data_IF_787851809109
#
_entry.id   IF_787851809109
#
_cell.length_a   1.000
_cell.length_b   1.000
_cell.length_c   1.000
_cell.angle_alpha   90.00
_cell.angle_beta   90.00
_cell.angle_gamma   90.00
#
_symmetry.space_group_name_H-M   'P 1'
#
loop_
_entity.id
_entity.type
_entity.pdbx_description
1 polymer ?
#
# COMPACT_ATOMS: atom_id res chain seq x y z
N UNK A 1 25.96 -22.50 -40.03
CA UNK A 1 25.72 -23.93 -39.59
C UNK A 1 24.81 -22.87 -38.28
N UNK A 2 23.45 -22.53 -38.31
CA UNK A 2 22.25 -22.04 -37.37
C UNK A 2 22.36 -23.19 -35.86
N UNK A 3 22.30 -22.03 -34.97
CA UNK A 3 21.80 -22.72 -33.63
C UNK A 3 20.83 -21.89 -33.35
N UNK A 4 19.60 -22.00 -33.30
CA UNK A 4 18.30 -21.94 -32.82
C UNK A 4 18.11 -21.52 -31.55
N UNK A 5 18.19 -20.74 -30.77
CA UNK A 5 17.76 -20.15 -29.45
C UNK A 5 15.65 -20.38 -29.38
N UNK A 6 15.24 -21.98 -28.60
CA UNK A 6 13.97 -22.00 -28.47
C UNK A 6 13.78 -20.90 -27.12
N UNK A 7 12.77 -19.69 -27.18
CA UNK A 7 12.47 -18.86 -26.23
C UNK A 7 10.94 -20.27 -25.84
N UNK A 8 10.57 -20.80 -24.65
CA UNK A 8 9.41 -21.10 -23.81
C UNK A 8 8.66 -20.21 -23.50
N UNK A 9 7.72 -19.61 -24.23
CA UNK A 9 6.68 -18.64 -24.18
C UNK A 9 5.64 -19.38 -23.53
N UNK A 10 5.32 -19.40 -21.95
CA UNK A 10 4.62 -20.57 -21.03
C UNK A 10 3.10 -19.64 -21.32
N UNK A 11 2.02 -19.68 -22.38
CA UNK A 11 0.95 -18.93 -22.56
C UNK A 11 0.17 -19.46 -21.07
N UNK A 12 -0.18 -18.46 -20.47
CA UNK A 12 -0.80 -18.49 -19.32
C UNK A 12 -2.43 -18.03 -19.35
N UNK A 13 -3.33 -18.14 -20.79
CA UNK A 13 -3.90 -18.17 -20.90
C UNK A 13 -4.71 -19.34 -21.21
N UNK A 14 -4.32 -20.32 -21.85
CA UNK A 14 -4.34 -21.71 -21.61
C UNK A 14 -4.61 -22.79 -20.44
N UNK A 15 -4.08 -22.44 -19.34
CA UNK A 15 -4.05 -22.75 -18.04
C UNK A 15 -5.53 -22.77 -17.37
N UNK A 16 -5.76 -21.27 -17.72
CA UNK A 16 -7.06 -20.90 -16.83
C UNK A 16 -8.33 -21.11 -17.33
N UNK A 17 -8.33 -21.24 -19.43
CA UNK A 17 -9.36 -21.58 -19.90
C UNK A 17 -9.58 -23.45 -19.13
N UNK A 18 -8.91 -24.40 -19.05
CA UNK A 18 -8.85 -25.84 -18.92
C UNK A 18 -10.00 -25.99 -18.07
N UNK A 19 -9.73 -25.38 -16.65
CA UNK A 19 -10.88 -25.33 -15.29
C UNK A 19 -12.12 -24.69 -15.44
N UNK A 20 -12.71 -24.15 -16.72
CA UNK A 20 -13.99 -23.31 -16.78
C UNK A 20 -15.07 -23.96 -17.87
N UNK A 21 -14.49 -25.14 -17.97
CA UNK A 21 -15.53 -26.08 -19.06
C UNK A 21 -15.83 -24.84 -20.12
N UNK A 22 -15.19 -23.96 -21.33
CA UNK A 22 -14.81 -23.60 -22.18
C UNK A 22 -15.14 -23.87 -23.14
N UNK A 23 -15.39 -24.49 -24.79
CA UNK A 23 -15.46 -24.99 -25.62
C UNK A 23 -14.83 -23.80 -26.53
N UNK A 24 -13.44 -23.84 -27.31
CA UNK A 24 -13.30 -23.20 -27.91
C UNK A 24 -13.99 -23.42 -29.33
N UNK A 25 -14.43 -22.76 -30.09
CA UNK A 25 -14.82 -21.95 -31.83
C UNK A 25 -13.17 -21.81 -32.29
N UNK A 26 -12.96 -22.70 -33.16
CA UNK A 26 -11.79 -21.98 -34.23
C UNK A 26 -12.71 -21.29 -35.10
N UNK A 27 -11.89 -20.05 -34.97
CA UNK A 27 -11.94 -18.96 -36.38
C UNK A 27 -10.43 -19.15 -37.28
N UNK A 28 -10.31 -19.22 -38.46
CA UNK A 28 -9.39 -19.79 -39.61
C UNK A 28 -8.89 -18.06 -39.73
N UNK A 29 -7.64 -17.75 -39.87
CA UNK A 29 -6.91 -16.90 -40.66
C UNK A 29 -7.03 -16.04 -41.71
N UNK A 30 -7.37 -14.49 -41.53
CA UNK A 30 -7.37 -13.90 -43.37
C UNK A 30 -6.53 -12.80 -42.89
N UNK A 31 -5.77 -12.70 -43.90
CA UNK A 31 -4.90 -11.75 -43.51
C UNK A 31 -5.15 -10.23 -43.66
N UNK A 32 -5.24 -8.92 -43.26
CA UNK A 32 -5.60 -7.76 -43.85
C UNK A 32 -5.55 -6.70 -43.27
N UNK A 33 -4.63 -5.03 -43.19
CA UNK A 33 -4.88 -4.20 -41.93
C UNK A 33 -5.26 -4.09 -41.10
N UNK A 34 -5.20 -3.91 -39.89
CA UNK A 34 -5.71 -2.77 -38.87
C UNK A 34 -7.05 -2.63 -38.38
N UNK A 35 -7.76 -3.37 -37.97
CA UNK A 35 -8.92 -2.91 -36.90
C UNK A 35 -9.02 -3.10 -35.71
N UNK A 36 -8.81 -2.33 -34.66
CA UNK A 36 -8.69 -3.11 -33.25
C UNK A 36 -10.40 -3.60 -33.14
N UNK A 37 -9.93 -5.13 -33.04
CA UNK A 37 -11.52 -6.20 -32.58
C UNK A 37 -11.68 -5.31 -31.08
N UNK A 38 -12.73 -5.21 -31.06
CA UNK A 38 -12.98 -4.79 -29.50
C UNK A 38 -14.24 -5.51 -29.49
N UNK A 39 -13.54 -6.93 -28.39
CA UNK A 39 -14.94 -7.75 -28.44
C UNK A 39 -15.40 -7.76 -26.87
N UNK A 40 -16.74 -6.83 -27.04
CA UNK A 40 -17.64 -6.67 -26.25
C UNK A 40 -18.02 -8.46 -26.27
N UNK A 41 -18.20 -8.84 -25.09
CA UNK A 41 -18.37 -9.99 -24.67
C UNK A 41 -19.83 -9.53 -23.55
N UNK A 42 -20.57 -9.76 -24.09
CA UNK A 42 -22.24 -9.26 -23.89
C UNK A 42 -22.18 -10.63 -23.04
N UNK A 43 -22.00 -11.15 -21.72
CA UNK A 43 -22.17 -12.62 -21.06
C UNK A 43 -23.74 -11.80 -20.83
N UNK A 44 -25.04 -11.71 -21.00
CA UNK A 44 -26.28 -11.81 -20.40
C UNK A 44 -26.13 -13.53 -18.90
N UNK A 45 -25.73 -12.28 -17.77
CA UNK A 45 -25.76 -12.93 -16.46
C UNK A 45 -27.00 -12.96 -16.21
N UNK A 46 -28.23 -13.95 -16.31
CA UNK A 46 -29.30 -14.82 -15.59
C UNK A 46 -28.09 -15.03 -13.71
N UNK A 47 -27.77 -14.37 -13.23
CA UNK A 47 -27.37 -14.32 -12.23
C UNK A 47 -28.57 -14.17 -10.89
N UNK A 48 -29.45 -15.34 -11.03
CA UNK A 48 -30.30 -15.24 -10.07
C UNK A 48 -29.22 -15.66 -8.96
N UNK A 49 -28.76 -14.48 -8.07
CA UNK A 49 -28.15 -15.01 -7.00
C UNK A 49 -28.34 -15.36 -5.68
N UNK A 50 -28.34 -17.09 -5.93
CA UNK A 50 -28.73 -17.47 -4.19
C UNK A 50 -27.83 -16.87 -3.20
N UNK A 51 -27.77 -15.85 -3.05
CA UNK A 51 -26.51 -15.28 -1.74
C UNK A 51 -26.55 -16.68 -0.48
N UNK A 52 -25.29 -17.23 -0.38
CA UNK A 52 -25.62 -18.29 0.41
C UNK A 52 -26.36 -17.66 2.13
N UNK A 53 -27.40 -19.01 2.72
CA UNK A 53 -27.37 -18.27 4.36
C UNK A 53 -27.32 -18.13 5.12
N UNK A 54 -26.51 -17.06 5.40
CA UNK A 54 -25.85 -16.79 6.78
C UNK A 54 -26.52 -17.07 7.95
N UNK A 55 -25.29 -17.81 8.94
CA UNK A 55 -26.27 -18.74 9.82
C UNK A 55 -26.55 -17.96 10.89
N UNK A 56 -27.12 -18.53 12.00
CA UNK A 56 -27.35 -17.42 13.03
C UNK A 56 -26.64 -16.78 13.82
N UNK A 57 -25.21 -16.70 13.81
CA UNK A 57 -24.59 -16.12 14.05
C UNK A 57 -24.03 -15.14 13.37
N UNK A 58 -23.94 -15.47 12.07
CA UNK A 58 -23.75 -14.60 11.16
C UNK A 58 -24.93 -13.26 11.12
N UNK A 59 -26.17 -13.76 10.77
CA UNK A 59 -26.67 -12.82 11.30
C UNK A 59 -27.00 -11.67 12.53
N UNK A 60 -26.51 -12.65 13.69
CA UNK A 60 -26.67 -11.93 14.99
C UNK A 60 -25.69 -10.93 14.60
N UNK A 61 -24.26 -11.37 14.09
CA UNK A 61 -23.34 -9.92 13.55
C UNK A 61 -24.04 -9.20 13.12
N UNK A 62 -24.65 -9.28 11.35
CA UNK A 62 -24.94 -8.21 11.08
C UNK A 62 -25.55 -7.26 11.44
N UNK A 63 -26.89 -8.11 12.27
CA UNK A 63 -27.90 -7.50 12.99
C UNK A 63 -26.93 -6.27 14.07
N UNK A 64 -26.18 -6.85 15.05
CA UNK A 64 -25.19 -6.14 15.28
C UNK A 64 -24.25 -4.62 15.06
N UNK A 65 -23.41 -4.58 13.22
CA UNK A 65 -23.49 -3.61 13.21
C UNK A 65 -24.54 -2.73 12.61
N UNK A 66 -25.42 -2.69 12.59
CA UNK A 66 -26.68 -2.59 12.10
C UNK A 66 -27.40 -1.63 13.14
N UNK A 67 -27.18 -2.18 14.08
CA UNK A 67 -27.79 -1.51 15.48
C UNK A 67 -26.59 -0.39 16.44
N UNK A 68 -25.39 -0.17 15.65
CA UNK A 68 -24.40 0.09 15.84
C UNK A 68 -24.13 1.47 15.28
N UNK A 69 -24.67 1.16 13.86
CA UNK A 69 -24.58 2.48 12.92
C UNK A 69 -24.06 3.96 13.46
N UNK A 70 -24.94 4.57 14.33
CA UNK A 70 -24.97 5.43 14.46
C UNK A 70 -23.96 5.77 15.86
N UNK A 71 -23.51 4.92 16.39
CA UNK A 71 -22.17 5.12 17.65
C UNK A 71 -21.05 5.11 16.57
N UNK A 72 -21.32 4.58 15.43
CA UNK A 72 -19.67 4.44 14.49
C UNK A 72 -19.63 5.56 13.78
N UNK A 73 -20.65 6.37 13.26
CA UNK A 73 -20.51 7.66 13.04
C UNK A 73 -20.10 8.46 13.64
N UNK A 74 -20.57 8.48 15.32
CA UNK A 74 -20.50 9.60 16.50
C UNK A 74 -18.40 9.16 16.67
N UNK A 75 -18.46 7.96 17.04
CA UNK A 75 -17.02 7.72 17.26
C UNK A 75 -16.66 8.41 15.85
N UNK A 76 -16.43 8.21 14.69
CA UNK A 76 -15.52 8.55 13.68
C UNK A 76 -15.70 9.71 13.97
N UNK A 77 -16.69 11.30 14.70
CA UNK A 77 -16.46 12.62 13.99
C UNK A 77 -15.63 12.84 15.41
N UNK A 78 -15.98 12.07 16.98
CA UNK A 78 -14.93 12.73 18.17
C UNK A 78 -13.25 12.06 17.48
N UNK A 79 -13.12 11.55 16.89
CA UNK A 79 -11.33 10.92 16.15
C UNK A 79 -11.05 12.15 15.06
N UNK A 80 -12.10 12.24 14.32
CA UNK A 80 -11.63 13.10 13.73
C UNK A 80 -11.42 14.75 13.72
N UNK A 81 -12.16 14.99 15.04
CA UNK A 81 -12.41 16.23 15.63
C UNK A 81 -10.62 16.51 16.81
N UNK A 82 -10.33 15.48 16.49
CA UNK A 82 -8.96 15.50 17.33
C UNK A 82 -7.75 15.38 16.13
N UNK A 83 -7.08 16.51 16.26
CA UNK A 83 -6.12 16.66 15.47
C UNK A 83 -4.53 15.32 15.59
N UNK A 84 -4.45 14.75 14.38
CA UNK A 84 -3.45 13.86 14.51
C UNK A 84 -2.35 13.49 13.46
N UNK A 85 -1.98 14.56 12.87
CA UNK A 85 -1.03 14.83 12.26
C UNK A 85 -0.06 13.96 12.85
N UNK A 86 0.95 13.47 11.78
CA UNK A 86 2.50 12.62 12.26
C UNK A 86 3.14 13.26 13.34
N UNK A 87 3.63 14.49 13.38
CA UNK A 87 4.32 15.55 14.14
C UNK A 87 3.36 16.13 15.62
N UNK A 88 2.16 15.30 15.36
CA UNK A 88 1.35 16.15 16.21
C UNK A 88 1.67 14.63 17.85
N UNK A 89 2.14 14.58 18.45
CA UNK A 89 2.76 13.07 19.15
C UNK A 89 1.54 13.05 19.95
N UNK A 90 1.05 14.68 20.64
CA UNK A 90 0.15 13.92 21.88
C UNK A 90 -1.25 13.89 21.05
N UNK A 91 -1.49 14.30 20.27
CA UNK A 91 -2.68 14.36 18.92
C UNK A 91 -3.08 12.84 18.59
N UNK A 92 -2.08 12.01 18.28
CA UNK A 92 -1.68 10.89 17.60
C UNK A 92 -2.35 9.83 18.82
N UNK A 93 -1.12 10.32 20.03
CA UNK A 93 -1.44 9.76 21.32
C UNK A 93 -2.86 9.55 21.59
N UNK A 94 -3.60 10.64 21.80
CA UNK A 94 -4.75 10.99 22.09
C UNK A 94 -5.62 9.88 21.31
N UNK A 95 -5.35 10.17 19.85
CA UNK A 95 -6.37 9.19 19.24
C UNK A 95 -6.52 7.63 19.82
N UNK A 96 -4.73 6.98 19.88
CA UNK A 96 -4.73 6.20 19.92
C UNK A 96 -5.64 5.64 21.72
N UNK A 97 -5.61 6.45 22.93
CA UNK A 97 -5.77 6.21 23.82
C UNK A 97 -7.43 5.81 23.85
N UNK A 98 -7.91 6.94 22.57
CA UNK A 98 -9.96 6.57 22.01
C UNK A 98 -9.88 5.21 22.44
N UNK A 99 -9.30 4.25 20.96
CA UNK A 99 -9.13 3.06 20.92
C UNK A 99 -8.36 2.19 21.51
N UNK A 100 -7.63 2.51 22.72
CA UNK A 100 -7.21 2.16 23.72
C UNK A 100 -8.36 1.20 24.67
N UNK A 101 -9.30 2.59 25.15
CA UNK A 101 -10.00 2.41 25.89
C UNK A 101 -11.19 1.13 25.06
N UNK A 102 -11.45 1.36 24.15
CA UNK A 102 -12.79 0.81 23.53
C UNK A 102 -12.83 -0.46 23.45
N UNK A 103 -11.29 -0.78 23.44
CA UNK A 103 -10.20 -1.93 22.92
C UNK A 103 -10.20 -2.82 23.84
N UNK A 104 -9.89 -2.48 25.29
CA UNK A 104 -9.99 -2.95 26.41
C UNK A 104 -11.29 -3.12 27.21
N UNK A 105 -12.39 -2.60 26.47
CA UNK A 105 -13.60 -2.88 26.86
C UNK A 105 -13.95 -4.39 26.61
N UNK A 106 -13.70 -4.53 25.25
CA UNK A 106 -14.20 -5.94 24.11
C UNK A 106 -13.10 -7.12 25.37
N UNK A 107 -11.92 -6.73 25.93
CA UNK A 107 -11.26 -7.91 26.84
C UNK A 107 -9.98 -7.72 25.68
N UNK A 108 -9.71 -6.93 25.00
CA UNK A 108 -8.15 -6.51 24.22
C UNK A 108 -7.13 -6.58 25.62
N UNK A 109 -5.67 -7.35 25.50
CA UNK A 109 -4.86 -6.80 26.19
C UNK A 109 -4.41 -5.91 25.26
N UNK A 110 -4.19 -4.53 25.53
CA UNK A 110 -3.59 -2.90 25.52
C UNK A 110 -2.13 -3.07 25.46
N UNK A 111 -1.53 -2.78 24.67
CA UNK A 111 0.00 -1.98 25.08
C UNK A 111 0.21 -0.93 23.78
N UNK A 112 0.82 0.33 24.25
CA UNK A 112 1.08 1.05 24.11
C UNK A 112 2.98 0.38 23.60
N UNK A 113 3.86 0.89 21.99
CA UNK A 113 4.71 0.49 22.01
C UNK A 113 5.10 2.48 21.77
N UNK A 114 6.01 2.50 22.56
CA UNK A 114 7.19 3.53 22.63
C UNK A 114 7.94 3.92 21.36
N UNK A 115 8.32 4.76 20.57
CA UNK A 115 9.21 5.03 19.71
C UNK A 115 10.25 5.82 20.85
N UNK A 116 11.72 5.49 20.27
CA UNK A 116 13.08 6.06 20.98
C UNK A 116 12.30 7.64 20.87
N UNK A 117 13.07 8.30 21.92
CA UNK A 117 12.90 9.99 21.43
C UNK A 117 13.43 10.52 20.84
N UNK A 118 14.31 10.33 19.92
CA UNK A 118 15.33 10.82 18.91
C UNK A 118 14.32 10.41 17.50
N UNK A 119 13.74 9.54 17.43
CA UNK A 119 12.91 9.31 16.38
C UNK A 119 11.66 10.00 16.00
N UNK A 120 10.79 10.74 17.18
CA UNK A 120 9.98 12.09 17.14
C UNK A 120 8.88 11.40 16.43
N UNK A 121 8.67 10.05 17.08
CA UNK A 121 7.25 9.65 16.70
C UNK A 121 6.51 9.30 18.31
N UNK A 122 5.08 9.02 18.08
CA UNK A 122 4.55 8.80 18.64
C UNK A 122 3.95 7.51 19.23
N UNK A 123 4.44 6.51 18.95
CA UNK A 123 4.49 5.12 18.92
C UNK A 123 3.03 4.54 18.28
N UNK A 124 2.93 3.34 18.45
CA UNK A 124 1.78 2.39 18.10
C UNK A 124 0.55 1.68 19.34
N UNK A 125 -0.18 1.21 18.86
CA UNK A 125 -1.49 0.92 19.74
C UNK A 125 -1.36 -0.90 18.91
N UNK A 126 -1.24 -1.62 19.99
CA UNK A 126 -1.46 -2.51 19.71
C UNK A 126 -2.36 -3.69 20.89
N UNK A 127 -3.40 -4.26 20.18
CA UNK A 127 -4.23 -5.17 21.08
C UNK A 127 -4.36 -6.38 20.66
N UNK A 128 -4.67 -7.64 21.66
CA UNK A 128 -4.38 -8.81 21.20
C UNK A 128 -5.76 -9.68 22.46
N UNK A 129 -6.29 -10.39 21.96
CA UNK A 129 -7.39 -11.50 22.00
C UNK A 129 -7.00 -12.77 21.40
N UNK A 130 -6.74 -13.30 21.99
CA UNK A 130 -6.17 -15.36 21.59
C UNK A 130 -7.56 -15.99 22.70
N UNK A 131 -8.37 -16.19 22.11
CA UNK A 131 -9.76 -16.93 22.99
C UNK A 131 -10.20 -17.74 22.26
N UNK A 132 -9.34 -18.41 20.73
CA UNK A 132 -9.62 -19.68 20.24
C UNK A 132 -8.62 -20.62 19.42
N UNK A 133 -8.97 -21.73 18.91
CA UNK A 133 -8.10 -22.48 18.23
C UNK A 133 -7.67 -22.06 16.65
N UNK A 134 -8.68 -21.55 16.19
CA UNK A 134 -8.97 -21.05 14.39
C UNK A 134 -7.45 -20.21 13.97
N UNK A 135 -7.64 -19.32 12.85
CA UNK A 135 -7.00 -18.62 12.45
C UNK A 135 -6.65 -17.38 13.26
N UNK A 136 -5.60 -16.57 13.26
CA UNK A 136 -4.89 -15.31 14.06
C UNK A 136 -5.23 -14.58 12.92
N UNK A 137 -5.71 -13.34 13.15
CA UNK A 137 -5.95 -12.70 12.32
C UNK A 137 -5.04 -11.06 12.64
N UNK A 138 -4.36 -10.82 12.07
CA UNK A 138 -3.66 -9.37 12.02
C UNK A 138 -4.78 -8.28 11.59
N UNK A 139 -4.84 -7.14 12.16
CA UNK A 139 -6.01 -6.22 11.31
C UNK A 139 -5.08 -4.95 11.59
N UNK A 140 -4.94 -4.34 10.64
CA UNK A 140 -3.66 -3.06 10.89
C UNK A 140 -4.64 -2.07 10.39
N UNK A 141 -4.22 -0.92 10.65
CA UNK A 141 -4.75 0.95 10.51
C UNK A 141 -3.63 1.35 11.16
N UNK A 142 -3.80 2.96 11.16
CA UNK A 142 -2.75 3.63 11.55
C UNK A 142 -3.45 4.84 12.31
N UNK A 143 -3.35 5.87 13.13
CA UNK A 143 -3.73 6.75 13.93
C UNK A 143 -3.76 8.11 12.98
N UNK A 144 -2.44 8.58 12.55
CA UNK A 144 -1.85 9.66 12.31
C UNK A 144 -2.79 10.56 11.23
N UNK A 145 -2.43 11.32 10.36
CA UNK A 145 -3.13 12.00 9.11
C UNK A 145 -1.83 13.16 8.28
N UNK A 146 -1.84 12.98 7.29
CA UNK A 146 -1.04 14.44 6.55
C UNK A 146 -1.02 15.55 7.18
N UNK A 147 -2.29 15.54 8.06
CA UNK A 147 -2.75 16.95 8.28
C UNK A 147 -2.33 17.63 9.31
N UNK A 148 -0.86 18.43 9.83
CA UNK A 148 0.02 18.94 10.92
C UNK A 148 -1.29 19.84 11.90
N UNK A 149 -0.97 20.68 13.09
CA UNK A 149 -1.81 21.33 13.65
C UNK A 149 -2.11 22.58 12.75
N UNK A 150 -0.83 22.96 12.78
CA UNK A 150 -1.28 24.59 11.81
C UNK A 150 -1.86 24.34 10.01
N UNK A 151 -2.72 22.94 10.56
CA UNK A 151 -3.34 22.85 8.85
C UNK A 151 -4.67 23.45 9.21
N UNK A 152 -5.04 24.20 8.11
CA UNK A 152 -6.68 25.03 8.15
C UNK A 152 -7.48 23.74 8.18
N UNK A 153 -7.29 22.56 7.96
CA UNK A 153 -8.12 21.47 7.62
C UNK A 153 -8.15 20.63 9.31
N UNK A 154 -9.05 20.95 9.85
CA UNK A 154 -9.53 20.28 11.30
C UNK A 154 -10.54 19.53 11.97
N UNK A 155 -11.74 20.01 11.47
CA UNK A 155 -12.55 19.22 12.19
C UNK A 155 -13.83 18.80 10.75
N UNK A 156 -14.34 17.53 11.67
CA UNK A 156 -15.32 17.16 10.66
C UNK A 156 -16.60 17.98 10.50
N UNK A 157 -16.88 17.43 9.40
CA UNK A 157 -17.98 18.51 8.88
C UNK A 157 -19.26 17.39 8.17
N UNK A 158 -20.12 17.50 8.11
CA UNK A 158 -21.39 16.49 7.83
C UNK A 158 -22.03 17.27 6.31
N UNK A 159 -21.73 16.33 5.21
CA UNK A 159 -22.34 17.12 3.58
C UNK A 159 -23.09 16.65 3.63
N UNK A 160 -23.89 16.90 2.49
CA UNK A 160 -24.87 16.17 1.61
C UNK A 160 -24.43 15.30 1.26
N UNK A 161 -25.70 14.09 0.73
CA UNK A 161 -25.99 13.08 0.02
C UNK A 161 -25.11 11.91 0.77
N UNK A 162 -25.01 11.51 2.67
CA UNK A 162 -24.42 10.80 3.29
C UNK A 162 -22.83 10.98 3.55
N UNK A 163 -22.39 12.09 2.94
CA UNK A 163 -21.12 11.95 3.57
C UNK A 163 -20.66 12.85 4.33
N UNK A 164 -19.15 12.86 4.96
CA UNK A 164 -18.51 13.84 5.50
C UNK A 164 -17.17 13.94 4.68
N UNK A 165 -17.02 15.05 5.62
CA UNK A 165 -15.79 15.61 5.41
C UNK A 165 -14.93 15.87 6.53
N UNK A 166 -13.18 15.40 6.45
CA UNK A 166 -12.31 16.11 7.57
C UNK A 166 -11.35 15.47 7.77
N UNK A 167 -9.90 15.62 8.55
CA UNK A 167 -8.68 15.21 8.17
C UNK A 167 -8.74 13.69 8.78
N UNK A 168 -8.11 12.97 7.44
CA UNK A 168 -8.17 11.44 7.82
C UNK A 168 -9.16 10.99 7.96
N UNK A 169 -11.01 11.15 7.69
CA UNK A 169 -12.05 10.39 7.28
C UNK A 169 -11.90 9.55 6.52
N UNK A 170 -11.10 8.76 5.85
CA UNK A 170 -10.93 8.51 4.65
C UNK A 170 -9.63 7.64 4.75
N UNK A 171 -8.62 8.27 5.37
CA UNK A 171 -7.03 7.93 5.35
C UNK A 171 -6.54 8.25 6.67
N UNK A 172 -6.37 6.92 7.79
CA UNK A 172 -7.56 6.17 7.35
C UNK A 172 -8.58 5.87 8.91
N UNK A 173 -8.51 6.76 9.42
CA UNK A 173 -9.21 6.78 10.73
C UNK A 173 -10.81 6.17 10.76
N UNK A 174 -11.69 6.29 9.32
CA UNK A 174 -12.85 5.82 8.94
C UNK A 174 -12.74 4.02 8.31
N UNK A 175 -11.38 3.45 8.18
CA UNK A 175 -10.67 2.28 8.54
C UNK A 175 -10.33 2.05 9.60
N UNK A 176 -10.37 2.35 10.69
CA UNK A 176 -10.08 1.98 12.09
C UNK A 176 -10.97 2.17 13.03
N UNK A 177 -12.31 2.60 12.66
CA UNK A 177 -13.30 2.79 12.48
C UNK A 177 -14.57 1.34 12.47
N UNK A 178 -13.92 0.88 11.25
CA UNK A 178 -14.41 -0.09 10.72
C UNK A 178 -13.78 -1.77 10.95
N UNK A 179 -11.96 -1.33 11.74
CA UNK A 179 -11.71 -2.53 12.33
C UNK A 179 -12.80 -2.20 13.65
N UNK A 180 -12.53 -1.10 15.09
CA UNK A 180 -13.41 -1.43 16.11
C UNK A 180 -14.87 -1.81 15.98
N UNK A 181 -15.53 -1.13 15.03
CA UNK A 181 -17.11 -1.48 14.89
C UNK A 181 -17.34 -2.94 14.42
N UNK A 182 -16.25 -3.97 13.48
CA UNK A 182 -16.17 -5.54 13.29
C UNK A 182 -16.03 -6.09 14.61
N UNK A 183 -15.36 -5.97 15.27
CA UNK A 183 -14.79 -6.55 16.96
C UNK A 183 -16.18 -6.12 17.69
N UNK A 184 -16.73 -5.32 17.83
CA UNK A 184 -18.41 -4.88 18.64
C UNK A 184 -19.02 -5.87 18.10
N UNK A 185 -18.94 -5.84 16.85
CA UNK A 185 -20.26 -6.40 16.61
C UNK A 185 -20.18 -8.52 16.80
N UNK A 186 -18.78 -8.40 17.05
CA UNK A 186 -18.28 -9.88 16.59
C UNK A 186 -18.91 -9.86 18.35
N UNK A 187 -18.14 -9.28 19.34
CA UNK A 187 -18.51 -9.31 20.39
C UNK A 187 -20.22 -9.74 21.37
N UNK A 188 -20.94 -8.90 20.34
CA UNK A 188 -22.21 -8.58 20.47
C UNK A 188 -23.04 -10.09 20.03
N UNK A 189 -22.29 -10.75 19.30
CA UNK A 189 -23.07 -11.99 18.73
C UNK A 189 -21.89 -13.35 19.46
N UNK A 190 -21.52 -13.04 20.68
CA UNK A 190 -20.88 -13.93 21.54
C UNK A 190 -19.92 -14.79 20.15
N UNK A 191 -19.74 -14.37 18.99
CA UNK A 191 -18.21 -14.36 18.50
C UNK A 191 -16.70 -14.26 18.34
N UNK A 192 -16.18 -13.40 19.18
CA UNK A 192 -15.36 -12.83 19.87
C UNK A 192 -14.42 -13.43 20.88
N UNK A 193 -15.31 -14.02 21.66
CA UNK A 193 -14.19 -15.25 22.28
C UNK A 193 -13.73 -15.99 21.78
N UNK A 194 -14.13 -16.28 20.74
CA UNK A 194 -13.21 -17.77 20.01
C UNK A 194 -12.51 -17.47 18.54
N UNK A 195 -11.91 -16.20 18.88
CA UNK A 195 -11.40 -15.32 17.75
C UNK A 195 -9.82 -15.10 18.39
N UNK A 196 -8.77 -15.47 17.49
CA UNK A 196 -7.84 -15.15 17.79
C UNK A 196 -7.66 -13.31 16.62
N UNK A 197 -6.97 -12.56 17.42
CA UNK A 197 -7.13 -11.11 16.60
C UNK A 197 -5.96 -10.39 17.43
N UNK A 198 -5.17 -9.72 16.76
CA UNK A 198 -4.23 -9.10 17.01
C UNK A 198 -4.62 -7.52 16.11
N UNK A 199 -4.60 -6.27 16.25
CA UNK A 199 -5.09 -5.38 16.33
C UNK A 199 -3.84 -4.87 16.40
N UNK A 200 -3.52 -3.97 15.31
CA UNK A 200 -2.30 -2.30 14.84
C UNK A 200 -2.41 -1.45 14.25
N UNK A 201 -2.73 -0.50 15.16
CA UNK A 201 -2.95 0.73 15.08
C UNK A 201 -1.80 1.52 14.83
N UNK A 202 -0.78 1.99 13.95
CA UNK A 202 0.42 2.69 13.80
C UNK A 202 -0.28 4.37 13.73
N UNK A 203 1.31 4.60 14.45
CA UNK A 203 1.25 6.26 14.80
C UNK A 203 2.22 7.00 13.89
N UNK A 204 2.68 6.15 12.54
CA UNK A 204 3.44 7.01 11.58
C UNK A 204 3.41 6.59 10.27
N UNK A 205 2.01 6.45 10.03
CA UNK A 205 1.97 5.46 8.75
C UNK A 205 2.68 6.87 7.78
N UNK A 206 2.20 7.94 7.78
CA UNK A 206 1.80 9.21 7.05
C UNK A 206 3.30 9.42 6.70
N UNK A 207 4.42 9.54 7.74
CA UNK A 207 5.59 9.86 7.73
C UNK A 207 6.72 8.61 9.11
N UNK A 208 7.27 8.04 8.54
CA UNK A 208 7.57 6.88 8.98
C UNK A 208 8.55 7.39 9.82
N UNK A 209 8.91 6.95 10.88
CA UNK A 209 10.01 6.81 11.65
C UNK A 209 11.05 5.92 11.16
N UNK A 210 12.47 6.57 11.37
CA UNK A 210 13.72 6.18 10.79
C UNK A 210 14.82 5.49 12.09
N UNK A 211 15.05 4.10 12.24
CA UNK A 211 15.05 3.63 10.98
C UNK A 211 14.16 2.88 11.33
N UNK A 212 13.31 2.06 9.46
CA UNK A 212 12.14 1.41 9.60
C UNK A 212 12.09 0.52 10.49
N UNK A 213 13.54 -0.69 10.27
CA UNK A 213 13.34 -1.54 11.13
C UNK A 213 12.93 -1.91 12.95
N UNK A 214 13.16 -0.43 13.57
CA UNK A 214 12.66 -0.45 14.69
C UNK A 214 11.44 0.22 14.81
N UNK A 215 10.44 0.92 14.12
CA UNK A 215 9.23 1.61 13.71
C UNK A 215 8.67 0.74 13.28
N UNK A 216 8.95 -0.77 12.30
CA UNK A 216 7.87 -1.59 12.22
C UNK A 216 8.13 -2.71 13.11
N UNK A 217 8.90 -2.91 14.10
CA UNK A 217 9.34 -3.89 14.52
C UNK A 217 8.09 -4.48 15.44
N UNK A 218 7.34 -4.26 16.06
CA UNK A 218 6.33 -4.91 16.66
C UNK A 218 5.38 -5.04 16.18
N UNK A 219 4.43 -4.60 14.48
CA UNK A 219 4.71 -4.99 12.59
C UNK A 219 4.96 -6.13 12.50
N UNK A 220 6.42 -6.53 12.54
CA UNK A 220 7.34 -7.74 12.13
C UNK A 220 6.83 -8.66 13.28
N UNK A 221 6.85 -8.74 13.82
CA UNK A 221 6.22 -9.38 15.53
C UNK A 221 4.88 -10.44 15.07
N UNK A 222 3.92 -9.03 15.15
CA UNK A 222 2.89 -9.71 15.06
C UNK A 222 1.91 -10.26 13.90
N UNK A 223 2.80 -9.87 12.56
CA UNK A 223 2.66 -10.54 11.49
C UNK A 223 2.93 -12.24 11.32
N UNK A 224 4.18 -12.10 11.90
CA UNK A 224 5.18 -13.98 12.03
C UNK A 224 3.63 -14.58 13.01
N UNK A 225 3.36 -13.79 13.89
CA UNK A 225 2.55 -14.75 14.66
C UNK A 225 1.02 -15.18 14.14
N UNK A 226 0.56 -14.42 13.17
CA UNK A 226 -0.66 -14.32 12.06
C UNK A 226 -0.69 -15.15 10.87
N UNK A 227 -1.91 -15.96 10.83
CA UNK A 227 -2.11 -16.53 9.67
C UNK A 227 -2.59 -16.03 8.63
N UNK A 228 -3.23 -14.44 9.21
CA UNK A 228 -3.85 -13.42 7.81
C UNK A 228 -3.43 -12.02 8.36
N UNK A 229 -3.32 -11.17 7.60
CA UNK A 229 -3.15 -9.70 7.98
C UNK A 229 -4.03 -9.27 6.14
N UNK A 230 -5.09 -8.03 7.70
CA UNK A 230 -6.05 -7.44 6.88
C UNK A 230 -5.66 -6.01 6.81
N UNK A 231 -5.57 -5.11 5.36
CA UNK A 231 -5.54 -3.82 6.06
C UNK A 231 -6.40 -2.72 5.73
N UNK A 232 -7.10 -2.12 6.27
CA UNK A 232 -7.93 -0.96 6.27
C UNK A 232 -8.03 0.41 6.08
N UNK A 233 -6.92 0.51 4.84
CA UNK A 233 -6.81 1.74 4.37
C UNK A 233 -8.03 1.90 3.26
N UNK A 234 -8.12 2.97 2.69
CA UNK A 234 -9.52 3.64 1.80
C UNK A 234 -9.82 1.95 0.86
N UNK A 235 -10.45 1.80 0.29
CA UNK A 235 -10.92 1.15 -1.15
C UNK A 235 -10.52 2.20 -2.45
N UNK A 236 -9.52 1.86 -3.50
CA UNK A 236 -9.81 2.24 -4.45
C UNK A 236 -10.35 1.24 -5.28
N UNK A 237 -11.18 1.91 -6.33
CA UNK A 237 -12.20 1.28 -7.49
C UNK A 237 -14.15 1.18 -6.75
N UNK A 238 -13.93 1.18 -5.81
CA UNK A 238 -15.56 1.13 -5.31
C UNK A 238 -15.68 -0.10 -4.47
N UNK A 239 -16.66 0.06 -4.06
CA UNK A 239 -17.37 -0.95 -3.22
C UNK A 239 -16.85 -2.61 -3.41
N UNK A 240 -16.67 -2.70 -4.44
CA UNK A 240 -16.34 -3.96 -5.26
C UNK A 240 -15.20 -4.70 -5.68
N UNK A 241 -13.99 -3.99 -4.69
CA UNK A 241 -13.06 -4.10 -5.01
C UNK A 241 -12.33 -4.20 -3.88
N UNK A 242 -10.92 -4.81 -3.73
CA UNK A 242 -9.83 -5.34 -2.68
C UNK A 242 -8.62 -5.47 -3.33
N UNK A 243 -7.41 -5.15 -2.35
CA UNK A 243 -5.93 -4.84 -2.73
C UNK A 243 -5.39 -6.07 -2.36
N UNK A 244 -4.81 -7.17 -3.27
CA UNK A 244 -4.07 -8.16 -3.25
C UNK A 244 -2.27 -7.93 -3.33
N UNK A 245 -2.06 -6.83 -3.94
CA UNK A 245 -1.11 -6.70 -4.14
C UNK A 245 -1.04 -5.13 -4.21
N UNK A 246 0.64 -4.73 -3.82
CA UNK A 246 0.82 -2.72 -4.03
C UNK A 246 2.74 -2.94 -4.21
N UNK A 247 2.74 -1.99 -5.28
CA UNK A 247 3.85 -1.33 -5.36
C UNK A 247 4.27 -0.93 -4.14
N UNK A 248 5.89 -1.62 -4.03
CA UNK A 248 6.92 -1.00 -3.32
C UNK A 248 7.29 0.39 -3.35
N UNK A 249 7.95 1.56 -2.64
CA UNK A 249 8.72 2.34 -2.71
C UNK A 249 10.13 2.52 -2.35
N UNK A 250 11.11 2.68 -3.14
CA UNK A 250 12.16 3.02 -2.85
C UNK A 250 12.52 4.28 -3.04
N UNK A 251 13.31 5.07 -3.03
CA UNK A 251 14.28 6.06 -3.07
C UNK A 251 15.53 6.24 -3.64
N UNK A 252 16.31 6.49 -4.58
CA UNK A 252 17.59 6.53 -4.81
C UNK A 252 18.06 7.99 -4.97
N UNK A 253 19.64 7.82 -4.43
CA UNK A 253 20.05 9.37 -4.92
C UNK A 253 21.20 8.65 -5.71
N UNK A 254 21.70 9.36 -6.85
CA UNK A 254 23.47 9.38 -7.64
C UNK A 254 23.96 10.58 -7.63
N UNK A 255 25.06 10.21 -7.05
CA UNK A 255 25.76 11.50 -6.71
C UNK A 255 26.76 11.18 -8.48
N UNK A 256 27.21 12.14 -9.18
CA UNK A 256 28.28 12.21 -10.13
C UNK A 256 29.58 12.67 -9.71
N UNK A 257 30.84 12.81 -9.76
CA UNK A 257 31.76 13.73 -10.09
C UNK A 257 32.47 13.37 -11.44
N UNK A 258 33.09 14.68 -11.43
CA UNK A 258 34.20 14.59 -12.51
C UNK A 258 35.78 15.27 -12.22
N UNK A 259 36.52 15.32 -13.57
CA UNK A 259 37.29 16.61 -13.54
C UNK A 259 37.10 17.84 -13.96
N UNK A 260 37.47 18.63 -13.03
CA UNK A 260 37.03 20.09 -13.24
C UNK A 260 38.20 20.86 -14.00
N UNK A 261 37.83 21.44 -15.14
CA UNK A 261 38.81 22.29 -15.66
C UNK A 261 38.29 23.64 -16.64
N UNK A 262 38.43 24.23 -17.87
CA UNK A 262 37.89 24.91 -18.43
C UNK A 262 37.43 24.43 -19.48
N UNK A 263 36.40 24.83 -20.30
CA UNK A 263 35.38 24.38 -20.81
C UNK A 263 35.83 23.59 -22.83
N UNK A 264 36.89 25.10 -23.07
CA UNK A 264 38.05 24.45 -24.13
C UNK A 264 38.55 23.90 -24.34
N UNK A 265 38.73 22.38 -23.29
CA UNK A 265 39.71 21.37 -22.84
C UNK A 265 38.76 20.36 -22.91
N UNK A 266 37.10 20.64 -22.47
CA UNK A 266 36.66 19.33 -22.67
C UNK A 266 37.00 18.26 -23.36
N UNK A 267 36.54 16.93 -22.95
CA UNK A 267 36.46 16.12 -23.93
C UNK A 267 37.94 15.40 -24.56
N UNK A 268 39.32 16.29 -23.92
CA UNK A 268 40.67 15.42 -23.98
C UNK A 268 40.78 14.50 -22.80
N UNK A 269 41.50 13.47 -22.84
CA UNK A 269 41.55 12.38 -21.90
C UNK A 269 41.57 12.87 -20.45
N UNK A 270 42.24 13.56 -20.39
CA UNK A 270 42.76 14.86 -18.59
C UNK A 270 41.57 15.09 -18.24
N UNK A 271 40.48 15.73 -19.29
CA UNK A 271 39.58 16.54 -18.26
C UNK A 271 38.20 15.33 -18.49
N UNK A 272 38.43 14.81 -19.88
CA UNK A 272 36.87 13.85 -19.86
C UNK A 272 35.61 14.87 -20.19
N UNK A 273 34.56 13.73 -20.45
CA UNK A 273 32.96 15.18 -20.39
C UNK A 273 32.89 15.79 -19.40
N UNK A 274 32.88 15.65 -18.40
CA UNK A 274 32.45 16.35 -17.03
C UNK A 274 31.03 15.63 -16.32
N UNK A 275 30.89 15.90 -15.10
CA UNK A 275 29.68 15.39 -14.78
C UNK A 275 27.90 15.52 -15.34
N UNK A 276 28.02 16.53 -15.91
CA UNK A 276 26.49 16.86 -16.67
C UNK A 276 26.28 15.50 -17.24
N UNK A 277 27.41 15.64 -18.42
CA UNK A 277 26.96 14.82 -19.54
C UNK A 277 26.97 13.04 -18.96
N UNK A 278 27.74 12.82 -18.13
CA UNK A 278 27.90 11.40 -17.41
C UNK A 278 26.66 11.30 -16.78
N UNK A 279 26.15 11.94 -15.81
CA UNK A 279 24.69 12.12 -15.44
C UNK A 279 23.71 12.05 -16.31
N UNK A 280 23.64 12.28 -17.89
CA UNK A 280 23.00 12.39 -19.08
C UNK A 280 23.10 11.35 -19.36
N UNK A 281 24.31 9.98 -19.66
CA UNK A 281 24.06 9.10 -20.26
C UNK A 281 23.72 7.72 -19.07
N UNK A 282 23.89 8.25 -17.76
CA UNK A 282 23.26 7.20 -16.60
C UNK A 282 21.76 7.25 -16.81
N UNK A 283 20.66 8.63 -16.98
CA UNK A 283 19.72 8.67 -17.23
C UNK A 283 18.93 8.18 -17.98
N UNK A 284 19.87 8.16 -19.33
CA UNK A 284 19.41 7.84 -20.21
C UNK A 284 19.29 6.12 -20.28
N UNK A 285 20.33 5.82 -19.73
CA UNK A 285 20.46 4.18 -19.65
C UNK A 285 19.39 3.97 -19.01
N UNK A 286 19.20 4.46 -18.09
CA UNK A 286 18.17 4.02 -16.73
C UNK A 286 16.80 3.64 -17.78
N UNK A 287 16.65 4.84 -18.49
CA UNK A 287 14.98 4.96 -19.25
C UNK A 287 14.88 4.02 -20.45
N UNK A 288 16.66 3.53 -21.28
CA UNK A 288 16.18 2.51 -22.43
C UNK A 288 16.49 1.04 -21.48
N UNK A 289 16.83 1.11 -20.69
CA UNK A 289 17.16 -0.75 -19.95
C UNK A 289 15.89 -1.01 -19.20
N UNK A 290 15.28 0.03 -18.07
CA UNK A 290 14.41 -0.47 -17.44
C UNK A 290 12.78 -0.09 -17.74
N UNK A 291 12.40 0.92 -18.74
CA UNK A 291 11.08 0.92 -18.71
C UNK A 291 11.01 -0.60 -19.59
N UNK A 292 9.37 -0.42 -19.57
CA UNK A 292 8.41 -1.32 -19.88
C UNK A 292 8.09 -2.08 -19.50
N UNK A 293 8.85 -2.78 -18.30
CA UNK A 293 8.52 -3.68 -17.83
C UNK A 293 7.39 -3.61 -16.61
N UNK A 294 6.89 -4.35 -17.09
CA UNK A 294 5.50 -4.38 -16.15
C UNK A 294 5.54 -4.08 -14.38
N UNK A 295 4.44 -2.77 -13.74
CA UNK A 295 4.50 -2.42 -12.44
C UNK A 295 5.88 -1.95 -12.22
N UNK A 296 6.82 -2.02 -12.95
CA UNK A 296 8.02 -1.39 -12.75
C UNK A 296 8.04 -0.02 -13.61
N UNK A 297 8.00 1.19 -12.34
CA UNK A 297 8.10 2.59 -12.52
C UNK A 297 9.19 3.04 -11.99
N UNK A 298 10.03 4.38 -12.11
CA UNK A 298 10.87 4.72 -11.73
C UNK A 298 10.90 6.52 -12.09
N UNK A 299 11.39 7.49 -11.11
CA UNK A 299 11.24 8.58 -11.82
C UNK A 299 12.57 9.35 -11.08
N UNK A 300 13.14 10.56 -12.26
CA UNK A 300 14.30 11.27 -11.64
C UNK A 300 13.15 12.95 -11.35
N UNK A 301 13.09 12.97 -9.94
CA UNK A 301 12.52 13.85 -9.32
C UNK A 301 13.09 15.12 -9.09
N UNK A 302 14.45 15.38 -8.89
CA UNK A 302 15.52 16.23 -9.09
C UNK A 302 16.78 16.11 -9.64
N UNK A 303 17.08 17.00 -10.35
CA UNK A 303 18.71 17.17 -10.62
C UNK A 303 19.12 18.10 -10.51
N UNK A 304 20.42 18.80 -9.99
CA UNK A 304 21.08 19.64 -9.43
C UNK A 304 22.40 19.32 -10.32
N UNK A 305 23.21 20.16 -10.61
CA UNK A 305 24.59 20.36 -11.64
C UNK A 305 25.28 21.47 -11.55
N UNK A 306 26.31 20.96 -11.53
CA UNK A 306 27.42 22.22 -11.56
C UNK A 306 28.95 21.83 -11.17
N UNK A 307 29.42 23.36 -11.02
CA UNK A 307 30.71 23.02 -10.10
C UNK A 307 30.77 22.59 -8.76
N UNK A 308 29.79 22.93 -8.46
CA UNK A 308 29.18 22.71 -6.59
C UNK A 308 27.64 22.22 -6.54
N UNK A 309 27.35 21.43 -5.78
CA UNK A 309 26.00 21.41 -5.78
C UNK A 309 25.68 20.97 -3.89
N UNK A 310 24.82 21.34 -3.30
CA UNK A 310 24.55 21.11 -2.22
C UNK A 310 22.97 20.87 -2.09
N UNK A 311 22.87 19.17 -1.43
CA UNK A 311 21.54 18.75 -1.42
C UNK A 311 21.18 18.26 0.26
N UNK A 312 19.65 18.53 0.78
CA UNK A 312 19.11 18.57 1.51
C UNK A 312 18.17 17.72 1.30
N UNK A 313 18.57 16.32 1.79
CA UNK A 313 17.27 15.16 1.15
C UNK A 313 16.11 15.20 2.08
N UNK A 314 15.93 15.45 3.26
CA UNK A 314 14.81 15.74 4.36
C UNK A 314 13.83 17.02 3.79
N UNK A 315 14.59 17.91 3.13
CA UNK A 315 13.79 19.14 2.77
C UNK A 315 13.56 19.02 1.31
N UNK A 316 14.01 18.06 0.71
CA UNK A 316 13.85 17.82 -0.68
C UNK A 316 14.26 19.33 -1.92
N UNK A 317 15.17 19.59 -0.80
CA UNK A 317 15.83 21.17 -1.36
C UNK A 317 17.34 21.03 -1.99
N UNK A 318 17.97 21.81 -2.51
CA UNK A 318 19.16 22.35 -2.93
C UNK A 318 19.44 23.16 -3.74
N UNK A 319 20.96 23.70 -4.01
CA UNK A 319 21.84 24.35 -4.51
C UNK A 319 22.61 24.25 -5.19
N UNK A 320 22.95 24.76 -6.64
CA UNK A 320 23.81 24.33 -7.56
C UNK A 320 24.72 25.33 -8.00
N UNK A 321 25.84 25.92 -8.13
CA UNK A 321 26.30 26.97 -8.63
C UNK A 321 27.19 26.31 -9.65
N UNK A 322 27.31 27.04 -11.24
CA UNK A 322 28.76 26.48 -12.39
C UNK A 322 28.63 27.13 -12.82
N UNK A 323 29.61 27.95 -13.66
CA UNK A 323 29.77 29.03 -14.92
C UNK A 323 29.98 28.36 -16.15
N UNK A 324 29.29 28.32 -17.01
CA UNK A 324 29.06 28.16 -18.59
C UNK A 324 30.63 28.00 -19.17
N UNK A 325 31.49 28.44 -18.74
CA UNK A 325 32.86 28.14 -19.32
C UNK A 325 33.76 27.25 -18.34
N UNK A 326 33.37 26.46 -17.38
CA UNK A 326 33.85 25.20 -16.41
C UNK A 326 33.32 23.41 -16.87
N UNK A 327 34.31 22.86 -16.97
CA UNK A 327 34.00 21.41 -16.73
C UNK A 327 32.78 21.33 -15.76
N UNK A 328 31.27 20.74 -15.57
CA UNK A 328 31.21 20.75 -14.23
C UNK A 328 31.73 19.61 -13.79
N UNK A 329 31.51 19.41 -12.43
CA UNK A 329 32.57 18.82 -11.72
C UNK A 329 31.28 17.97 -10.89
N UNK A 330 30.37 18.43 -10.66
CA UNK A 330 29.41 17.81 -9.75
C UNK A 330 27.47 17.71 -9.93
N UNK A 331 27.46 16.70 -9.59
CA UNK A 331 25.71 16.58 -10.19
C UNK A 331 25.20 15.37 -8.82
N UNK A 332 24.07 15.63 -8.58
CA UNK A 332 23.00 14.71 -7.57
C UNK A 332 21.62 15.05 -8.47
N UNK A 333 21.15 13.28 -8.49
CA UNK A 333 19.77 13.18 -9.08
C UNK A 333 19.47 12.21 -7.88
N UNK A 334 18.50 13.18 -7.17
CA UNK A 334 16.95 11.97 -6.62
C UNK A 334 15.78 11.63 -7.17
N UNK A 335 15.56 10.40 -6.79
CA UNK A 335 14.43 10.08 -7.55
C UNK A 335 13.61 8.60 -6.77
N UNK A 336 12.06 8.09 -7.16
CA UNK A 336 11.65 7.10 -6.59
C UNK A 336 11.97 5.62 -7.90
N UNK A 337 11.73 4.56 -7.00
CA UNK A 337 11.53 3.41 -7.51
C UNK A 337 10.53 2.63 -6.87
N UNK A 338 9.28 1.79 -7.95
CA UNK A 338 8.99 1.18 -7.61
C UNK A 338 8.47 0.01 -7.96
N UNK A 339 7.79 -0.96 -7.37
CA UNK A 339 8.47 -2.37 -7.72
C UNK A 339 6.99 -3.31 -7.14
N UNK A 340 7.33 -4.33 -7.84
CA UNK A 340 5.59 -5.43 -7.56
C UNK A 340 6.01 -6.32 -6.63
N UNK A 341 7.59 -6.69 -6.90
CA UNK A 341 7.99 -7.83 -6.30
C UNK A 341 9.60 -7.54 -5.65
N UNK A 342 9.91 -8.41 -4.28
CA UNK A 342 11.29 -8.34 -4.05
C UNK A 342 12.69 -8.82 -5.12
N UNK A 343 12.08 -9.20 -6.08
CA UNK A 343 13.10 -10.49 -7.44
C UNK A 343 13.00 -8.70 -8.05
N UNK A 344 11.88 -8.09 -8.75
CA UNK A 344 11.92 -7.03 -9.02
C UNK A 344 12.88 -6.33 -8.74
N UNK A 345 12.58 -5.80 -7.62
CA UNK A 345 13.24 -4.63 -6.71
C UNK A 345 14.83 -4.69 -6.92
N UNK A 346 15.28 -6.30 -6.50
CA UNK A 346 16.60 -6.40 -6.46
C UNK A 346 17.23 -6.13 -7.83
N UNK A 347 16.52 -6.83 -9.13
CA UNK A 347 16.59 -6.97 -10.17
C UNK A 347 17.19 -5.16 -10.71
N UNK A 348 16.15 -4.38 -10.36
CA UNK A 348 15.79 -3.31 -10.93
C UNK A 348 17.48 -1.81 -10.21
N UNK A 349 17.51 -2.74 -8.78
CA UNK A 349 18.86 -1.92 -8.43
C UNK A 349 20.06 -2.59 -8.64
N UNK A 350 19.79 -3.61 -8.61
CA UNK A 350 21.00 -4.15 -9.72
C UNK A 350 21.83 -3.64 -11.06
N UNK A 351 20.73 -3.65 -11.97
CA UNK A 351 20.78 -3.05 -13.14
C UNK A 351 21.20 -1.58 -13.26
N UNK A 352 20.59 -0.98 -12.05
CA UNK A 352 20.84 0.42 -11.83
C UNK A 352 22.27 0.43 -11.01
N UNK A 353 23.06 0.09 -10.48
CA UNK A 353 24.45 -0.18 -9.86
C UNK A 353 24.98 -0.17 -11.31
N UNK A 354 24.69 -1.10 -12.07
CA UNK A 354 25.80 -1.81 -13.33
C UNK A 354 26.05 -0.40 -14.22
N UNK A 355 24.88 0.03 -14.71
CA UNK A 355 24.97 1.26 -15.18
C UNK A 355 25.71 2.59 -14.85
N UNK A 356 25.48 2.52 -13.75
CA UNK A 356 26.30 3.71 -12.64
C UNK A 356 28.06 3.08 -12.85
N UNK A 357 28.04 1.85 -12.32
CA UNK A 357 29.61 1.62 -12.40
C UNK A 357 29.82 1.85 -13.78
N UNK A 358 29.58 1.00 -14.92
CA UNK A 358 30.09 1.69 -16.31
C UNK A 358 30.19 3.08 -16.97
N UNK A 359 31.24 3.71 -15.77
CA UNK A 359 31.42 5.55 -16.54
C UNK A 359 32.12 5.93 -17.12
N UNK A 360 31.93 7.06 -18.14
CA UNK A 360 32.73 7.75 -18.83
C UNK A 360 34.13 8.12 -18.27
N UNK A 361 35.06 7.93 -18.95
CA UNK A 361 36.57 8.50 -18.65
C UNK A 361 36.64 9.63 -17.81
N UNK A 362 37.51 9.67 -16.75
CA UNK A 362 37.42 10.63 -15.87
C UNK A 362 36.23 11.60 -14.86
N UNK A 363 35.14 10.61 -15.12
CA UNK A 363 33.84 10.52 -14.57
C UNK A 363 33.53 9.17 -13.27
N UNK A 364 32.49 9.61 -12.22
CA UNK A 364 32.81 8.52 -11.51
C UNK A 364 31.32 8.91 -10.76
N UNK A 365 30.40 7.45 -10.83
CA UNK A 365 28.95 7.82 -10.43
C UNK A 365 28.64 6.92 -9.03
N UNK A 366 28.02 7.37 -8.07
CA UNK A 366 27.58 6.15 -7.00
C UNK A 366 26.03 6.82 -6.50
N UNK A 367 25.88 5.47 -6.59
CA UNK A 367 23.74 5.41 -6.03
C UNK A 367 23.77 4.67 -5.38
N UNK A 368 23.29 5.43 -4.54
CA UNK A 368 22.25 4.65 -3.13
C UNK A 368 21.12 4.55 -3.29
N UNK A 369 20.32 3.77 -2.32
CA UNK A 369 18.92 3.05 -1.95
C UNK A 369 18.21 3.11 -0.67
N UNK A 370 17.21 4.03 -0.28
CA UNK A 370 16.58 4.30 0.61
C UNK A 370 15.44 3.40 1.03
N UNK A 371 15.41 2.12 1.03
CA UNK A 371 13.93 1.52 0.89
C UNK A 371 13.44 2.14 1.93
N UNK A 372 12.05 2.35 1.74
CA UNK A 372 10.89 2.39 2.53
C UNK A 372 10.16 1.22 2.85
N UNK A 373 8.54 1.45 1.86
CA UNK A 373 7.70 0.42 2.13
C UNK A 373 7.78 -0.41 1.04
N UNK A 374 7.66 -2.06 1.81
CA UNK A 374 8.27 -3.28 0.77
C UNK A 374 7.10 -3.36 -0.43
N UNK A 375 7.52 -3.61 -1.27
CA UNK A 375 6.03 -4.67 -2.59
C UNK A 375 5.73 -5.35 -1.48
N UNK A 376 3.93 -5.47 -1.48
CA UNK A 376 3.17 -6.67 -1.45
C UNK A 376 2.86 -7.28 -3.12
N UNK A 377 3.87 -8.72 -3.35
CA UNK A 377 3.18 -9.19 -4.33
C UNK A 377 2.45 -10.15 -4.37
N UNK A 378 1.60 -10.19 -5.32
CA UNK A 378 0.30 -11.35 -5.69
C UNK A 378 0.51 -12.56 -5.29
N UNK A 379 0.55 -13.20 -3.89
CA UNK A 379 0.33 -14.44 -3.62
C UNK A 379 -0.46 -15.13 -3.80
N UNK A 380 -0.90 -16.76 -4.13
CA UNK A 380 -1.81 -17.33 -3.79
C UNK A 380 -2.65 -17.20 -2.59
N UNK A 381 -1.83 -17.07 -1.42
CA UNK A 381 -2.99 -17.08 -0.10
C UNK A 381 -3.49 -15.67 -0.54
N UNK A 382 -2.99 -13.92 -0.55
CA UNK A 382 -3.68 -13.07 -1.37
C UNK A 382 -4.90 -12.99 -1.73
N UNK A 383 -4.71 -14.14 -3.08
CA UNK A 383 -6.00 -14.48 -3.52
C UNK A 383 -7.16 -15.36 -3.27
N UNK A 384 -6.51 -16.16 -1.84
CA UNK A 384 -7.47 -16.56 -1.13
C UNK A 384 -8.14 -16.47 -0.37
N UNK A 385 -7.41 -15.10 0.12
CA UNK A 385 -8.14 -14.42 1.42
C UNK A 385 -9.25 -13.41 0.37
N UNK A 386 -8.94 -12.74 -0.81
CA UNK A 386 -9.95 -12.32 -1.61
C UNK A 386 -11.22 -12.93 -2.06
N UNK A 387 -10.92 -13.95 -2.16
CA UNK A 387 -12.06 -15.11 -2.68
C UNK A 387 -12.85 -15.49 -1.22
N UNK A 388 -12.45 -15.40 0.09
CA UNK A 388 -13.42 -15.57 0.98
C UNK A 388 -13.74 -14.13 1.41
N UNK A 389 -13.16 -12.69 1.25
CA UNK A 389 -14.25 -11.85 1.14
C UNK A 389 -15.30 -11.48 0.25
N UNK A 390 -15.09 -11.97 -1.23
CA UNK A 390 -15.91 -12.46 -2.40
C UNK A 390 -17.07 -13.37 -1.77
N UNK A 391 -17.08 -13.94 -1.20
CA UNK A 391 -18.01 -15.45 -0.74
C UNK A 391 -18.73 -14.56 0.56
N UNK A 392 -18.55 -13.73 1.52
CA UNK A 392 -18.92 -13.08 2.45
C UNK A 392 -19.57 -12.13 1.51
N UNK A 393 -19.52 -10.97 0.87
CA UNK A 393 -20.05 -10.21 -0.10
C UNK A 393 -21.00 -10.64 -0.54
N UNK A 394 -20.86 -11.61 -1.28
CA UNK A 394 -22.11 -12.59 -2.33
C UNK A 394 -23.24 -13.09 -1.15
N UNK A 395 -22.95 -13.35 0.04
CA UNK A 395 -23.57 -13.92 1.01
C UNK A 395 -24.25 -12.67 1.66
N UNK A 396 -23.57 -11.57 1.84
CA UNK A 396 -24.69 -10.18 2.21
C UNK A 396 -25.21 -9.40 1.37
N UNK A 397 -25.27 -10.22 -0.09
CA UNK A 397 -26.21 -9.18 -1.37
C UNK A 397 -25.45 -8.12 -2.06
N UNK A 398 -24.10 -7.66 -1.53
CA UNK A 398 -23.37 -7.01 -2.01
C UNK A 398 -22.80 -6.97 -3.43
N UNK A 399 -23.12 -8.53 -4.04
CA UNK A 399 -22.19 -8.21 -5.10
C UNK A 399 -20.60 -9.10 -5.07
N UNK A 400 -19.75 -9.19 -6.49
CA UNK A 400 -18.51 -9.93 -6.01
C UNK A 400 -17.39 -8.71 -6.11
N UNK A 401 -16.70 -9.19 -5.55
CA UNK A 401 -15.45 -8.54 -5.11
C UNK A 401 -14.17 -8.89 -6.31
N UNK A 402 -13.56 -8.21 -6.67
CA UNK A 402 -12.61 -8.13 -7.40
C UNK A 402 -10.88 -7.80 -7.16
N UNK A 403 -9.86 -8.22 -7.28
CA UNK A 403 -8.97 -7.50 -6.91
C UNK A 403 -8.23 -6.25 -7.88
N UNK A 404 -7.96 -5.22 -7.40
CA UNK A 404 -7.50 -3.78 -7.59
C UNK A 404 -5.78 -4.36 -8.28
N UNK A 405 -6.12 -4.19 -9.66
CA UNK A 405 -4.72 -3.12 -10.30
C UNK A 405 -3.72 -2.88 -9.29
N UNK A 406 -2.40 -3.15 -9.34
CA UNK A 406 -1.41 -2.99 -8.36
C UNK A 406 -1.13 -1.57 -8.77
N UNK A 407 -1.21 -1.21 -10.46
CA UNK A 407 -0.76 -0.07 -10.35
C UNK A 407 -1.35 1.09 -10.40
N UNK A 408 -2.48 0.72 -9.82
CA UNK A 408 -3.48 2.29 -8.72
C UNK A 408 -3.28 1.78 -7.74
N UNK A 409 -2.36 1.51 -7.10
CA UNK A 409 -1.95 1.61 -5.48
C UNK A 409 -1.21 1.78 -5.48
N UNK A 410 -0.43 3.02 -4.52
CA UNK A 410 0.48 3.33 -3.59
C UNK A 410 0.75 1.87 -2.53
N UNK A 411 1.90 2.14 -1.77
CA UNK A 411 2.74 1.28 -0.15
C UNK A 411 1.52 2.00 0.71
N UNK A 412 1.42 0.84 1.43
CA UNK A 412 1.01 0.81 2.77
C UNK A 412 1.66 0.17 3.81
N UNK A 413 1.23 0.42 5.02
CA UNK A 413 1.57 -1.01 6.23
C UNK A 413 1.64 -2.21 6.07
N UNK A 414 0.34 -2.59 5.62
CA UNK A 414 -0.01 -4.08 5.02
C UNK A 414 1.49 -4.82 4.24
N UNK A 415 2.03 -4.32 3.60
CA UNK A 415 3.31 -4.19 2.71
C UNK A 415 4.24 -5.13 3.91
N UNK A 416 4.21 -4.14 4.87
CA UNK A 416 5.03 -5.16 5.76
C UNK A 416 5.03 -6.22 6.28
N UNK A 417 3.70 -6.06 7.00
CA UNK A 417 2.54 -7.82 6.97
C UNK A 417 3.25 -8.62 5.93
N UNK A 418 2.71 -8.23 4.70
CA UNK A 418 2.61 -9.43 3.59
C UNK A 418 4.18 -9.70 3.32
N UNK A 419 5.03 -9.63 4.07
CA UNK A 419 6.94 -10.73 4.05
C UNK A 419 6.54 -11.90 5.17
N UNK A 420 5.61 -11.70 5.91
CA UNK A 420 5.57 -12.90 6.55
C UNK A 420 3.83 -13.64 6.84
N UNK A 421 2.94 -13.33 5.90
CA UNK A 421 1.95 -13.69 5.93
C UNK A 421 1.22 -13.40 4.83
N UNK A 422 -0.24 -14.25 4.60
CA UNK A 422 -1.25 -13.63 3.09
C UNK A 422 -1.78 -13.06 3.92
N UNK A 423 -1.81 -11.74 2.78
CA UNK A 423 -2.52 -10.38 2.68
C UNK A 423 -3.56 -9.75 2.29
N UNK A 424 -4.56 -9.20 2.34
CA UNK A 424 -5.48 -8.38 1.67
C UNK A 424 -5.70 -7.03 2.32
N UNK A 425 -5.83 -5.82 1.33
CA UNK A 425 -5.92 -4.26 1.97
C UNK A 425 -6.88 -3.82 0.81
N UNK A 426 -7.54 -2.62 1.46
CA UNK A 426 -8.51 -2.18 0.70
C UNK A 426 -9.62 -2.42 1.81
N UNK A 427 -9.62 -2.65 2.76
CA UNK A 427 -10.49 -3.36 3.59
C UNK A 427 -11.25 -1.57 4.18
N UNK A 428 -11.20 -0.78 4.33
CA UNK A 428 -11.42 0.70 5.01
C UNK A 428 -12.80 0.97 4.13
N UNK A 429 -13.09 2.27 4.43
CA UNK A 429 -14.05 3.07 3.94
C UNK A 429 -13.31 3.53 2.50
N UNK A 430 -15.53 4.04 1.82
CA UNK A 430 -14.77 4.40 0.48
C UNK A 430 -14.89 6.01 0.65
N UNK A 431 -14.16 6.64 0.25
CA UNK A 431 -14.13 7.99 0.28
C UNK A 431 -12.96 8.67 -0.94
N UNK A 432 -12.50 10.14 -0.90
CA UNK A 432 -11.78 10.48 -2.18
C UNK A 432 -11.67 11.24 -1.50
N UNK A 433 -10.09 12.35 -2.24
CA UNK A 433 -9.39 13.72 -1.99
C UNK A 433 -8.80 13.83 -0.94
N UNK A 434 -8.22 12.02 -0.84
CA UNK A 434 -6.65 12.45 0.72
C UNK A 434 -5.71 12.48 0.11
N UNK A 435 -5.36 13.18 1.38
CA UNK A 435 -3.74 14.06 1.28
C UNK A 435 -4.74 15.85 0.72
N UNK A 436 -5.78 15.66 0.56
CA UNK A 436 -6.18 17.81 0.33
C UNK A 436 -7.13 17.83 1.14
N UNK A 437 -7.54 18.85 1.42
CA UNK A 437 -8.59 19.80 2.32
C UNK A 437 -9.95 19.35 1.81
N UNK A 438 -9.86 18.58 0.59
CA UNK A 438 -10.92 18.05 0.26
C UNK A 438 -11.43 16.31 0.41
N UNK A 439 -10.86 16.11 1.55
CA UNK A 439 -10.94 14.57 1.92
C UNK A 439 -12.29 14.68 2.37
N UNK A 440 -12.75 13.19 1.61
CA UNK A 440 -14.37 13.01 2.02
C UNK A 440 -14.61 11.46 2.15
N UNK A 441 -15.29 11.13 2.82
CA UNK A 441 -15.69 9.55 3.50
C UNK A 441 -17.34 10.18 2.67
N UNK A 442 -17.98 8.34 2.07
CA UNK A 442 -19.10 7.71 2.54
C UNK A 442 -19.51 7.19 3.33
N UNK A 443 -20.34 8.05 4.36
CA UNK A 443 -20.74 6.86 5.56
C UNK A 443 -21.42 6.00 5.63
N UNK A 444 -22.22 5.64 4.17
CA UNK A 444 -22.64 4.26 4.20
C UNK A 444 -22.13 3.29 3.90
N UNK A 445 -20.63 3.77 3.07
CA UNK A 445 -19.46 2.80 3.40
C UNK A 445 -19.14 1.62 4.36
N UNK A 446 -19.01 2.83 5.48
CA UNK A 446 -18.70 2.10 6.97
C UNK A 446 -19.50 0.58 7.67
N UNK A 447 -21.06 0.95 6.99
CA UNK A 447 -21.70 -0.08 7.37
C UNK A 447 -21.33 -1.12 6.81
N UNK A 448 -21.31 -1.14 4.98
CA UNK A 448 -20.94 -1.97 4.27
C UNK A 448 -19.72 -2.89 4.19
N UNK A 449 -18.51 -2.10 4.74
CA UNK A 449 -16.93 -2.23 5.01
C UNK A 449 -17.47 -3.19 6.46
N UNK A 450 -17.81 -2.63 7.41
CA UNK A 450 -18.34 -3.14 8.79
C UNK A 450 -18.43 -5.01 9.08
N UNK A 451 -19.71 -4.89 8.09
CA UNK A 451 -19.85 -6.34 8.03
C UNK A 451 -19.23 -7.05 7.08
N UNK A 452 -18.59 -6.86 6.57
CA UNK A 452 -17.80 -7.36 5.56
C UNK A 452 -16.45 -7.70 6.25
N UNK A 453 -15.62 -6.94 7.29
CA UNK A 453 -14.92 -7.04 8.46
C UNK A 453 -15.11 -8.16 8.92
N UNK A 454 -16.30 -8.20 9.84
CA UNK A 454 -16.86 -9.14 11.01
C UNK A 454 -16.93 -9.63 10.54
N UNK A 455 -17.89 -10.57 9.27
CA UNK A 455 -18.19 -11.71 9.04
C UNK A 455 -16.37 -12.64 8.03
N UNK A 456 -16.03 -11.92 7.19
CA UNK A 456 -14.53 -12.57 7.33
C UNK A 456 -13.71 -13.06 8.34
N UNK A 457 -13.57 -12.01 9.91
CA UNK A 457 -12.70 -12.14 10.54
C UNK A 457 -13.49 -13.76 11.21
N UNK A 458 -14.44 -13.65 11.55
CA UNK A 458 -15.77 -14.43 11.85
C UNK A 458 -14.90 -16.00 11.23
N UNK A 459 -15.16 -15.97 9.77
CA UNK A 459 -14.99 -17.88 8.97
C UNK A 459 -13.58 -17.74 9.25
N UNK A 460 -12.67 -16.69 9.51
CA UNK A 460 -11.51 -17.09 9.20
C UNK A 460 -10.83 -17.83 10.77
N UNK A 461 -11.58 -17.34 11.75
CA UNK A 461 -11.63 -17.51 13.25
C UNK A 461 -12.16 -19.06 13.34
N UNK A 462 -12.74 -19.50 12.27
CA UNK A 462 -13.26 -21.51 12.22
C UNK A 462 -12.72 -21.95 11.62
N UNK A 463 -11.46 -21.16 10.42
CA UNK A 463 -10.38 -22.53 9.86
C UNK A 463 -9.36 -22.67 10.28
N UNK A 464 -9.25 -24.34 10.04
CA UNK A 464 -8.02 -24.78 10.97
C UNK A 464 -6.99 -24.06 10.42
N UNK A 465 -5.75 -23.92 11.48
CA UNK A 465 -4.67 -23.17 10.82
C UNK A 465 -4.33 -24.13 10.04
N UNK A 466 -3.76 -23.81 8.90
CA UNK A 466 -2.82 -24.43 7.72
C UNK A 466 -3.99 -24.31 5.88
N UNK A 467 -5.59 -24.09 6.42
CA UNK A 467 -6.24 -24.37 5.12
C UNK A 467 -6.29 -23.58 3.82
N UNK A 468 -5.38 -22.34 4.02
CA UNK A 468 -5.18 -21.41 3.16
C UNK A 468 -3.21 -21.93 2.43
N UNK A 469 -3.01 -22.59 3.07
CA UNK A 469 -1.75 -23.42 2.19
C UNK A 469 -1.93 -24.49 1.10
#
# INVERSE_FOLDING_TARGET
>A
AAGGSASLSVDWVAVVASRLGMVAARAGWGGGRGSRVVVSATLASEATGAGGDLTATERGIVDAVEGRSSEAEAFLRRIVDVNSGTMNLAGVRHVGSMFEKELTELGFETRWTEMPPEMGRAGHLFAEVDGGSGKRVLLIGHLDTVYESDSPFQSFEMLEDGKARGPGVADMKGGDVVILFALKALADAGALENARVIVALLGDEESTGDPLAVSRADLFDAARRSDAALGFEGGVGGLNSATVARRGFTGWTLDVTATRGHSSVIFNEKYGAGAIFESARILTRFYEDLRGEDYLTFGAGLILGGTSVSHDPELDRGEAFGKTNVIPQTVTVAGDLRTLTFEQLESAKARMRAIVADSLPRASGRIRFRDSYPPMAPTAGNYALLQRLDEVSRDLGFGPIEAVDPGRRGAADISFAAQYTDALGGLGVMGSGTHTPSETVNLESIGVMTKRAALLVHRLAQEGAGDLR
#
